data_IF_118231411324
#
_entry.id   IF_118231411324
#
_cell.length_a   1.000
_cell.length_b   1.000
_cell.length_c   1.000
_cell.angle_alpha   90.00
_cell.angle_beta   90.00
_cell.angle_gamma   90.00
#
_symmetry.space_group_name_H-M   'P 1'
#
loop_
_entity.id
_entity.type
_entity.pdbx_description
1 polymer ?
#
# COMPACT_ATOMS: atom_id res chain seq x y z
N UNK A 1 3.63 -9.36 32.24
CA UNK A 1 4.27 -10.40 31.30
C UNK A 1 5.51 -11.42 31.18
N UNK A 2 5.16 -12.77 30.85
CA UNK A 2 5.84 -13.93 30.30
C UNK A 2 6.93 -13.38 29.98
N UNK A 3 8.73 -13.43 29.59
CA UNK A 3 9.70 -13.39 29.11
C UNK A 3 9.09 -14.24 27.40
N UNK A 4 8.33 -15.06 27.70
CA UNK A 4 7.88 -15.54 26.35
C UNK A 4 6.99 -15.19 25.74
N UNK A 5 6.07 -14.31 25.96
CA UNK A 5 5.10 -13.28 25.82
C UNK A 5 5.79 -12.08 25.09
N UNK A 6 6.73 -11.16 25.74
CA UNK A 6 7.67 -10.25 24.99
C UNK A 6 8.71 -10.84 23.81
N UNK A 7 9.22 -12.22 23.92
CA UNK A 7 9.46 -12.53 22.93
C UNK A 7 8.98 -12.80 21.48
N UNK A 8 7.30 -13.45 21.61
CA UNK A 8 6.45 -13.68 20.91
C UNK A 8 5.94 -12.05 20.07
N UNK A 9 5.66 -11.06 21.00
CA UNK A 9 5.50 -9.64 20.62
C UNK A 9 6.72 -9.21 19.65
N UNK A 10 7.89 -9.28 20.19
CA UNK A 10 9.16 -8.66 19.24
C UNK A 10 8.94 -9.49 18.00
N UNK A 11 8.77 -10.69 17.50
CA UNK A 11 8.55 -11.72 16.73
C UNK A 11 7.88 -11.27 15.47
N UNK A 12 6.60 -11.12 16.80
CA UNK A 12 5.31 -10.76 15.74
C UNK A 12 5.68 -9.06 15.39
N UNK A 13 6.31 -8.53 15.84
CA UNK A 13 6.36 -7.18 15.31
C UNK A 13 7.36 -6.72 13.90
N UNK A 14 8.04 -7.96 14.09
CA UNK A 14 8.87 -7.82 12.74
C UNK A 14 8.50 -8.69 11.99
N UNK A 15 7.82 -9.42 12.12
CA UNK A 15 6.84 -10.56 11.31
C UNK A 15 6.07 -9.26 10.26
N UNK A 16 5.56 -7.94 10.99
CA UNK A 16 4.67 -7.19 10.70
C UNK A 16 5.68 -6.62 9.76
N UNK A 17 6.56 -5.89 10.54
CA UNK A 17 7.16 -5.23 9.15
C UNK A 17 7.77 -5.43 7.96
N UNK A 18 7.77 -6.82 8.34
CA UNK A 18 8.42 -7.59 6.83
C UNK A 18 7.68 -7.89 6.10
N UNK A 19 6.11 -8.28 6.36
CA UNK A 19 4.73 -8.49 5.70
C UNK A 19 4.68 -6.87 4.96
N UNK A 20 5.01 -5.45 5.35
CA UNK A 20 4.63 -4.70 5.10
C UNK A 20 5.56 -3.99 4.29
N UNK A 21 6.74 -4.11 4.96
CA UNK A 21 7.93 -3.65 4.08
C UNK A 21 8.04 -4.02 2.72
N UNK A 22 8.17 -5.28 2.41
CA UNK A 22 7.80 -6.14 1.02
C UNK A 22 6.97 -5.74 0.25
N UNK A 23 6.06 -5.76 1.04
CA UNK A 23 4.65 -5.42 0.06
C UNK A 23 4.19 -4.25 -0.38
N UNK A 24 4.29 -2.94 0.34
CA UNK A 24 4.21 -1.76 -0.15
C UNK A 24 5.29 -1.54 -0.94
N UNK A 25 6.81 -2.12 -0.91
CA UNK A 25 7.85 -1.81 -1.43
C UNK A 25 7.41 -2.05 -3.34
N UNK A 26 6.93 -3.46 -3.15
CA UNK A 26 6.38 -3.86 -4.66
C UNK A 26 5.37 -3.41 -5.01
N UNK A 27 4.20 -3.30 -4.08
CA UNK A 27 3.21 -1.93 -4.20
C UNK A 27 3.85 -0.44 -4.77
N UNK A 28 4.60 -0.21 -4.22
CA UNK A 28 5.34 1.14 -5.03
C UNK A 28 5.71 1.07 -6.47
N UNK A 29 6.81 0.21 -6.51
CA UNK A 29 7.51 -0.39 -7.47
C UNK A 29 6.22 -0.19 -9.12
N UNK A 30 5.03 -0.74 -9.12
CA UNK A 30 4.37 -1.56 -9.81
C UNK A 30 3.07 -0.19 -9.80
N UNK A 31 2.54 0.02 -8.29
CA UNK A 31 0.67 0.73 -8.58
C UNK A 31 1.74 2.13 -9.05
N UNK A 32 2.86 2.62 -8.29
CA UNK A 32 3.33 4.18 -8.91
C UNK A 32 3.22 4.51 -10.57
N UNK A 33 3.77 3.75 -11.10
CA UNK A 33 3.58 3.52 -12.65
C UNK A 33 2.30 3.28 -13.37
N UNK A 34 1.74 2.46 -12.63
CA UNK A 34 0.08 2.34 -13.04
C UNK A 34 -0.77 3.42 -12.89
N UNK A 35 -0.48 3.71 -11.57
CA UNK A 35 -1.59 5.53 -11.46
C UNK A 35 -0.87 6.70 -12.26
N UNK A 36 0.25 6.78 -12.38
CA UNK A 36 0.59 7.74 -13.60
C UNK A 36 0.05 7.09 -14.94
N UNK A 37 0.18 6.15 -15.07
CA UNK A 37 -0.26 5.56 -16.75
C UNK A 37 -1.83 5.67 -16.83
N UNK A 38 -2.83 5.48 -15.62
CA UNK A 38 -4.15 5.66 -15.66
C UNK A 38 -4.68 7.09 -15.83
N UNK A 39 -3.87 8.02 -15.12
CA UNK A 39 -3.80 9.51 -15.26
C UNK A 39 -3.50 10.12 -16.80
N UNK A 40 -2.01 9.57 -17.46
CA UNK A 40 -1.72 10.16 -18.74
C UNK A 40 -2.13 9.64 -19.36
N UNK A 41 -3.48 8.24 -19.33
CA UNK A 41 -3.60 7.78 -20.95
C UNK A 41 -4.82 8.05 -21.09
N UNK A 42 -5.78 8.81 -20.20
CA UNK A 42 -7.10 9.19 -20.16
C UNK A 42 -7.78 10.09 -21.38
N UNK A 43 -8.72 10.28 -21.57
CA UNK A 43 -9.32 10.88 -22.82
C UNK A 43 -8.84 12.37 -22.83
N UNK A 44 -8.09 13.07 -21.91
CA UNK A 44 -7.77 14.22 -22.64
C UNK A 44 -6.55 14.48 -21.76
N UNK A 45 -5.87 13.38 -21.57
CA UNK A 45 -4.77 12.89 -20.87
C UNK A 45 -3.61 13.43 -22.03
N UNK A 46 -2.08 13.36 -21.93
CA UNK A 46 -0.92 14.48 -22.55
C UNK A 46 -0.19 12.64 -23.55
N UNK A 47 -1.17 11.53 -23.10
CA UNK A 47 -1.15 10.04 -23.84
C UNK A 47 -2.17 9.54 -24.09
N UNK A 48 -2.95 10.02 -24.45
CA UNK A 48 -4.29 9.89 -24.15
C UNK A 48 -4.48 8.76 -25.22
N UNK A 49 -4.62 7.13 -24.73
CA UNK A 49 -5.19 6.02 -25.40
C UNK A 49 -5.97 5.26 -24.98
N UNK A 50 -6.96 5.33 -24.92
CA UNK A 50 -8.78 4.58 -24.06
C UNK A 50 -8.08 3.26 -24.69
N UNK A 51 -7.77 2.99 -25.07
CA UNK A 51 -7.89 1.07 -25.58
C UNK A 51 -6.88 0.45 -24.51
N UNK A 52 -5.74 1.62 -23.81
CA UNK A 52 -5.10 1.09 -22.71
C UNK A 52 -5.66 1.58 -21.35
N UNK A 53 -6.41 2.84 -21.29
CA UNK A 53 -6.56 3.02 -19.94
C UNK A 53 -7.75 2.27 -19.68
N UNK A 54 -9.04 2.10 -20.67
CA UNK A 54 -10.13 1.63 -19.86
C UNK A 54 -10.04 0.25 -19.36
N UNK A 55 -8.96 -0.69 -20.48
CA UNK A 55 -8.84 -2.22 -19.59
C UNK A 55 -8.38 -2.54 -18.34
N UNK A 56 -6.96 -1.34 -17.93
CA UNK A 56 -6.31 -0.87 -16.92
C UNK A 56 -7.06 -0.58 -16.10
N UNK A 57 -7.81 0.30 -16.18
CA UNK A 57 -9.00 0.54 -15.05
C UNK A 57 -9.57 -0.27 -14.49
N UNK A 58 -10.09 -0.66 -15.60
CA UNK A 58 -11.26 -1.85 -15.49
C UNK A 58 -10.62 -2.96 -14.46
N UNK A 59 -9.41 -3.55 -14.41
CA UNK A 59 -9.05 -4.40 -13.93
C UNK A 59 -8.55 -4.02 -12.36
N UNK A 60 -7.66 -2.77 -11.99
CA UNK A 60 -7.61 -2.15 -10.95
C UNK A 60 -8.83 -2.18 -9.80
N UNK A 61 -9.74 -1.80 -10.70
CA UNK A 61 -11.20 -1.46 -9.79
C UNK A 61 -11.84 -2.89 -9.46
N UNK A 62 -12.35 -3.68 -10.34
CA UNK A 62 -12.19 -5.21 -9.90
C UNK A 62 -11.48 -5.77 -9.17
N UNK A 63 -10.13 -5.86 -8.56
CA UNK A 63 -9.76 -6.32 -7.87
C UNK A 63 -10.12 -5.39 -6.86
N UNK A 64 -10.01 -4.05 -6.70
CA UNK A 64 -10.15 -3.09 -5.35
C UNK A 64 -11.63 -3.49 -5.08
N UNK A 65 -12.11 -4.30 -5.94
CA UNK A 65 -13.87 -4.49 -5.44
C UNK A 65 -14.23 -5.81 -4.81
N UNK A 66 -13.06 -6.66 -4.56
CA UNK A 66 -12.85 -7.50 -3.67
C UNK A 66 -12.52 -7.44 -2.58
N UNK A 67 -13.38 -7.82 -1.27
CA UNK A 67 -12.68 -7.63 0.22
C UNK A 67 -11.30 -7.97 0.40
N UNK A 68 -10.56 -7.89 1.38
CA UNK A 68 -8.44 -8.41 1.15
C UNK A 68 -8.89 -9.67 1.85
N UNK A 69 -10.15 -10.28 3.00
CA UNK A 69 -10.03 -11.55 3.07
C UNK A 69 -10.32 -12.61 2.42
N UNK A 70 -11.89 -11.98 1.69
CA UNK A 70 -12.03 -13.35 0.26
C UNK A 70 -10.75 -13.15 -0.56
N UNK A 71 -9.89 -12.18 -0.96
CA UNK A 71 -9.10 -11.73 -2.16
C UNK A 71 -8.43 -13.07 -1.75
N UNK A 72 -7.27 -13.15 -0.23
CA UNK A 72 -6.58 -13.77 0.30
C UNK A 72 -6.72 -15.57 0.10
N UNK A 73 -8.22 -15.76 0.61
CA UNK A 73 -8.32 -16.89 0.63
C UNK A 73 -8.53 -17.66 -1.03
N UNK A 74 -9.35 -16.80 -1.51
CA UNK A 74 -9.41 -16.89 -3.23
C UNK A 74 -8.26 -16.78 -4.34
N UNK A 75 -6.80 -16.86 -3.69
CA UNK A 75 -5.88 -16.65 -4.27
C UNK A 75 -4.80 -17.49 -3.32
N UNK A 76 -5.25 -18.56 -3.08
CA UNK A 76 -4.51 -19.66 -2.47
C UNK A 76 -3.97 -20.13 -3.32
N UNK A 77 -4.35 -21.02 -4.09
CA UNK A 77 -3.81 -21.81 -5.31
C UNK A 77 -2.20 -20.75 -5.66
N UNK A 78 -2.36 -19.65 -6.16
CA UNK A 78 -1.29 -18.62 -6.57
C UNK A 78 -0.26 -18.60 -5.98
N UNK A 79 -0.84 -18.28 -3.72
CA UNK A 79 0.01 -18.10 -2.93
C UNK A 79 0.84 -19.34 -3.11
N UNK A 80 0.04 -20.39 -3.19
CA UNK A 80 1.06 -21.53 -2.94
C UNK A 80 2.11 -21.90 -4.45
N UNK A 81 1.99 -21.51 -5.12
CA UNK A 81 2.89 -21.39 -6.55
C UNK A 81 3.69 -20.72 -6.11
N UNK A 82 4.10 -19.24 -6.08
CA UNK A 82 4.89 -18.13 -5.78
C UNK A 82 5.95 -18.56 -4.46
N UNK A 83 4.68 -19.05 -2.99
CA UNK A 83 5.32 -18.86 -1.80
C UNK A 83 5.80 -20.46 -1.72
N UNK A 84 5.26 -21.26 -2.19
CA UNK A 84 5.15 -22.63 -1.65
C UNK A 84 4.46 -23.19 -0.75
N UNK A 85 3.91 -22.32 0.21
CA UNK A 85 3.24 -22.80 1.04
C UNK A 85 1.95 -21.12 1.19
N UNK A 86 0.50 -21.62 1.65
CA UNK A 86 -0.47 -20.85 2.17
C UNK A 86 -0.30 -20.27 3.37
N UNK A 87 0.48 -20.40 4.26
CA UNK A 87 0.83 -20.19 5.39
C UNK A 87 2.05 -19.74 5.89
N UNK A 88 1.75 -18.67 6.50
CA UNK A 88 3.35 -17.97 7.06
C UNK A 88 3.51 -16.51 6.46
N UNK A 89 4.31 -15.49 7.19
CA UNK A 89 4.54 -14.30 6.71
C UNK A 89 4.75 -13.81 4.80
N UNK A 90 5.82 -15.08 4.50
CA UNK A 90 5.69 -14.85 3.33
C UNK A 90 4.65 -15.23 2.06
N UNK A 91 3.78 -16.23 2.91
CA UNK A 91 2.76 -16.67 2.09
C UNK A 91 1.59 -15.22 2.13
N UNK A 92 1.66 -14.46 3.45
CA UNK A 92 0.70 -13.62 3.16
C UNK A 92 0.84 -12.25 2.80
N UNK A 93 2.68 -12.15 1.67
CA UNK A 93 2.86 -10.72 0.80
C UNK A 93 2.27 -11.35 -0.53
N UNK A 94 1.82 -12.07 -0.49
CA UNK A 94 1.31 -12.31 -2.34
C UNK A 94 -0.15 -11.96 -2.24
N UNK A 95 -0.82 -12.40 -1.19
CA UNK A 95 -2.25 -11.09 -1.04
C UNK A 95 -2.15 -9.83 -1.09
N UNK A 96 -1.21 -9.42 0.01
CA UNK A 96 -1.51 -8.03 0.61
C UNK A 96 -0.72 -7.38 -0.53
N UNK A 97 0.52 -7.62 -1.19
CA UNK A 97 0.55 -7.08 -2.83
C UNK A 97 0.15 -7.05 -3.83
N UNK A 98 -0.91 -7.91 -3.90
CA UNK A 98 -2.18 -7.92 -4.99
C UNK A 98 -2.96 -7.03 -4.21
N UNK A 99 -3.38 -6.65 -3.96
CA UNK A 99 -4.25 -5.64 -2.75
C UNK A 99 -3.55 -4.50 -2.65
N UNK A 100 -2.52 -4.41 -2.30
CA UNK A 100 -1.72 -2.93 -2.49
C UNK A 100 -1.90 -2.38 -3.88
N UNK A 101 -1.68 -3.15 -4.76
CA UNK A 101 -0.70 -2.56 -6.09
C UNK A 101 -2.00 -1.40 -6.86
N UNK A 102 -3.19 -2.14 -6.86
CA UNK A 102 -4.20 -1.25 -7.39
C UNK A 102 -4.42 -0.07 -6.57
N UNK A 103 -5.24 -0.36 -5.11
CA UNK A 103 -5.10 0.87 -4.02
C UNK A 103 -4.01 1.96 -4.07
N UNK A 104 -2.36 1.24 -3.97
CA UNK A 104 -1.72 2.58 -4.62
C UNK A 104 -1.94 3.53 -6.09
N UNK A 105 -1.91 2.74 -6.95
CA UNK A 105 -2.29 3.63 -8.33
C UNK A 105 -3.25 4.25 -8.33
N UNK A 106 -4.48 3.70 -7.37
CA UNK A 106 -5.76 4.91 -6.97
C UNK A 106 -5.42 6.06 -6.30
N UNK A 107 -4.23 5.82 -5.43
CA UNK A 107 -3.43 7.00 -4.69
C UNK A 107 -2.78 7.78 -5.14
N UNK A 108 -1.77 7.49 -6.41
CA UNK A 108 -0.76 7.80 -7.00
C UNK A 108 -1.84 8.62 -7.90
N UNK A 109 -2.91 8.34 -8.90
CA UNK A 109 -4.13 8.61 -9.69
C UNK A 109 -4.43 9.83 -9.00
N UNK A 110 -5.22 9.72 -8.11
CA UNK A 110 -5.39 11.03 -6.83
C UNK A 110 -4.63 12.04 -6.62
N UNK A 111 -3.58 12.05 -6.42
CA UNK A 111 -2.14 13.06 -6.39
C UNK A 111 -1.97 13.85 -7.41
N UNK A 112 -1.89 13.19 -8.45
CA UNK A 112 -1.25 13.62 -9.87
C UNK A 112 -3.00 14.23 -10.28
N UNK A 113 -3.83 13.97 -10.14
CA UNK A 113 -5.28 15.01 -10.22
C UNK A 113 -5.13 16.35 -9.53
N UNK A 114 -4.44 15.90 -8.53
CA UNK A 114 -4.49 17.29 -7.89
C UNK A 114 -3.55 18.71 -8.36
N UNK A 115 -2.80 18.23 -9.09
CA UNK A 115 -1.54 19.11 -10.19
C UNK A 115 -2.71 20.25 -10.47
N UNK A 116 -1.81 21.30 -10.46
CA UNK A 116 -3.01 22.34 -11.21
C UNK A 116 -2.99 22.38 -12.71
N UNK A 117 -4.21 21.94 -13.54
CA UNK A 117 -4.02 22.18 -14.64
C UNK A 117 -3.24 23.13 -15.77
N UNK A 118 -3.02 24.49 -15.11
CA UNK A 118 -1.97 25.38 -15.25
C UNK A 118 -0.84 25.04 -15.58
N UNK A 119 -0.39 24.41 -15.25
CA UNK A 119 1.39 23.99 -14.87
C UNK A 119 1.65 23.02 -16.35
N UNK A 120 0.76 22.22 -16.56
CA UNK A 120 0.30 21.39 -18.02
C UNK A 120 0.62 22.24 -18.88
N UNK A 121 -0.27 23.28 -19.37
CA UNK A 121 -0.54 24.08 -20.02
C UNK A 121 0.51 24.75 -20.52
N UNK A 122 1.15 25.66 -19.16
CA UNK A 122 2.31 26.07 -19.20
C UNK A 122 3.35 25.63 -19.69
N UNK A 123 3.67 24.11 -19.30
CA UNK A 123 4.60 22.82 -20.25
C UNK A 123 4.46 22.84 -21.54
N UNK A 124 3.20 22.61 -22.00
CA UNK A 124 2.96 22.35 -22.85
C UNK A 124 3.28 23.79 -23.92
N UNK A 125 3.03 24.98 -23.54
CA UNK A 125 3.15 26.27 -24.04
C UNK A 125 4.87 26.50 -24.59
N UNK A 126 5.41 26.14 -23.64
CA UNK A 126 6.70 25.76 -23.48
C UNK A 126 7.83 24.88 -24.45
N UNK A 127 6.59 23.57 -24.98
CA UNK A 127 7.35 23.07 -26.13
C UNK A 127 7.46 21.76 -25.38
N UNK A 128 7.40 21.22 -24.24
CA UNK A 128 7.73 20.34 -23.51
C UNK A 128 7.50 18.86 -24.26
N UNK A 129 8.39 17.65 -23.92
CA UNK A 129 7.35 16.90 -24.75
C UNK A 129 6.87 16.28 -23.55
N UNK A 130 5.50 15.52 -24.18
CA UNK A 130 4.82 14.62 -22.99
C UNK A 130 5.57 13.87 -22.16
N UNK A 131 7.00 13.28 -22.11
CA UNK A 131 8.04 12.38 -21.04
C UNK A 131 8.26 13.48 -20.34
N UNK A 132 8.74 14.95 -20.70
CA UNK A 132 9.65 15.68 -20.07
C UNK A 132 8.10 16.41 -18.89
N UNK A 133 6.82 16.67 -19.46
CA UNK A 133 5.65 16.77 -18.51
C UNK A 133 5.65 16.31 -17.29
N UNK A 134 5.28 15.03 -17.94
CA UNK A 134 5.44 13.77 -17.09
C UNK A 134 6.68 13.76 -15.59
N UNK A 135 7.34 13.95 -16.07
CA UNK A 135 9.10 13.56 -15.28
C UNK A 135 9.65 14.98 -14.47
N UNK A 136 9.44 15.94 -15.12
CA UNK A 136 9.95 17.64 -15.14
C UNK A 136 8.27 18.45 -14.08
N UNK A 137 7.20 18.05 -13.98
CA UNK A 137 5.80 18.46 -13.58
C UNK A 137 5.13 17.88 -12.96
N UNK A 138 4.42 16.78 -13.77
CA UNK A 138 3.41 16.10 -13.08
C UNK A 138 4.08 15.48 -11.65
N UNK A 139 5.45 14.23 -12.09
CA UNK A 139 5.84 13.79 -10.67
C UNK A 139 6.64 14.42 -9.59
N UNK A 140 7.20 15.64 -10.34
CA UNK A 140 7.80 16.24 -8.73
C UNK A 140 6.74 17.33 -8.06
N UNK A 141 5.63 18.01 -8.61
CA UNK A 141 4.65 18.90 -8.23
C UNK A 141 3.57 17.99 -7.41
N UNK A 142 3.28 16.69 -7.48
CA UNK A 142 2.32 15.62 -6.88
C UNK A 142 3.16 14.85 -6.09
N UNK A 143 5.12 14.67 -5.95
CA UNK A 143 5.44 14.12 -4.87
C UNK A 143 4.80 14.19 -3.52
N UNK A 144 4.56 15.39 -2.76
CA UNK A 144 4.13 15.51 -1.47
C UNK A 144 3.44 14.78 -1.56
N UNK A 145 2.53 14.96 -2.11
CA UNK A 145 0.62 14.29 -2.04
C UNK A 145 0.64 12.45 -2.41
N UNK A 146 2.12 12.11 -3.36
CA UNK A 146 2.21 10.90 -3.17
C UNK A 146 2.64 10.55 -2.36
N UNK A 147 3.73 11.36 -0.98
CA UNK A 147 3.98 10.25 0.08
C UNK A 147 3.30 10.14 0.99
N UNK A 148 2.35 11.41 0.84
CA UNK A 148 0.96 11.35 2.29
C UNK A 148 0.13 9.81 1.78
N UNK A 149 -0.19 9.58 0.46
CA UNK A 149 -1.23 8.55 0.01
C UNK A 149 0.00 7.39 0.05
N UNK A 150 0.75 6.73 -0.15
CA UNK A 150 1.66 6.21 0.18
C UNK A 150 1.63 5.70 1.57
N UNK A 151 1.93 6.69 2.41
CA UNK A 151 1.89 7.07 3.81
C UNK A 151 0.36 5.99 4.63
N UNK A 152 -0.66 6.34 3.81
CA UNK A 152 -1.73 5.82 3.98
C UNK A 152 -1.76 4.49 3.59
N UNK A 153 -1.16 4.40 2.34
CA UNK A 153 -1.57 2.60 1.61
C UNK A 153 -0.80 1.79 2.65
N UNK A 154 0.49 2.43 3.43
CA UNK A 154 1.06 1.22 3.98
C UNK A 154 0.19 1.00 5.59
N UNK A 155 -0.25 2.52 6.47
CA UNK A 155 -1.44 1.88 7.10
C UNK A 155 -2.24 0.87 7.01
N UNK A 156 -2.93 1.88 5.68
CA UNK A 156 -3.33 0.50 5.83
C UNK A 156 -3.48 -1.05 5.77
N UNK A 157 -2.59 -1.38 4.71
CA UNK A 157 -1.63 -2.64 4.85
C UNK A 157 -1.50 -3.18 6.33
N UNK A 158 -1.30 -2.15 7.45
CA UNK A 158 -1.56 -2.95 8.54
C UNK A 158 -2.57 -3.64 8.84
N UNK A 159 -3.68 -2.84 8.86
CA UNK A 159 -5.05 -3.69 8.75
C UNK A 159 -5.12 -5.05 8.10
N UNK A 160 -4.76 -5.12 6.97
CA UNK A 160 -4.60 -5.62 5.68
C UNK A 160 -3.80 -7.13 6.70
N UNK A 161 -2.32 -6.92 7.10
CA UNK A 161 -1.96 -7.87 7.54
C UNK A 161 -2.12 -8.45 8.74
N UNK A 162 -2.75 -7.37 9.29
CA UNK A 162 -3.87 -8.55 10.94
C UNK A 162 -4.72 -8.88 10.49
N UNK A 163 -5.80 -8.54 9.08
CA UNK A 163 -6.86 -9.54 8.89
C UNK A 163 -6.12 -11.38 8.43
N UNK A 164 -4.61 -10.84 7.35
CA UNK A 164 -3.55 -11.87 7.38
C UNK A 164 -3.39 -13.08 8.31
N UNK A 165 -3.40 -12.28 9.29
CA UNK A 165 -3.05 -12.97 10.79
C UNK A 165 -4.17 -14.30 10.87
N UNK A 166 -5.27 -14.06 10.62
CA UNK A 166 -6.96 -14.87 11.15
C UNK A 166 -6.61 -15.67 10.60
N UNK A 167 -5.57 -16.10 9.00
CA UNK A 167 -5.50 -17.17 8.22
C UNK A 167 -4.24 -17.87 8.36
N UNK A 168 -3.35 -17.39 9.32
CA UNK A 168 -2.40 -17.92 9.38
C UNK A 168 -1.00 -17.20 8.71
N UNK A 169 -1.35 -15.81 8.71
CA UNK A 169 -0.11 -14.97 7.56
C UNK A 169 0.82 -14.70 9.08
N UNK A 170 0.59 -14.22 9.98
CA UNK A 170 1.64 -14.52 11.38
C UNK A 170 1.42 -12.85 11.55
N UNK A 171 2.43 -12.62 12.38
CA UNK A 171 2.18 -10.85 12.79
C UNK A 171 1.74 -10.24 13.66
N UNK A 172 1.76 -9.29 14.37
CA UNK A 172 1.16 -8.46 15.26
C UNK A 172 -0.76 -9.24 15.79
N UNK A 173 -0.79 -9.60 14.26
CA UNK A 173 -2.23 -9.47 13.99
C UNK A 173 -2.98 -11.31 14.64
N UNK A 174 -1.78 -11.80 13.91
CA UNK A 174 -1.91 -13.31 14.68
C UNK A 174 -1.70 -13.40 16.02
N UNK A 175 -0.97 -12.90 16.79
CA UNK A 175 -0.94 -12.78 18.13
C UNK A 175 -1.90 -12.31 18.98
N UNK A 176 -2.38 -11.21 18.37
CA UNK A 176 -3.78 -10.68 18.80
C UNK A 176 -4.94 -11.40 19.15
N UNK A 177 -5.27 -12.40 17.66
CA UNK A 177 -6.03 -12.74 17.54
C UNK A 177 -6.20 -14.47 18.33
N UNK A 178 -4.83 -15.04 18.33
CA UNK A 178 -4.50 -16.42 19.00
C UNK A 178 -4.72 -15.90 20.42
N UNK A 179 -3.73 -15.37 21.15
CA UNK A 179 -3.61 -15.02 22.77
C UNK A 179 -4.48 -14.27 23.37
N UNK A 180 -4.79 -13.11 22.52
CA UNK A 180 -5.12 -11.65 23.23
C UNK A 180 -6.98 -12.07 23.13
N UNK A 181 -7.43 -12.44 22.03
CA UNK A 181 -8.95 -13.33 21.58
C UNK A 181 -9.04 -14.09 22.04
N UNK A 182 -8.89 -15.37 21.72
CA UNK A 182 -9.43 -16.95 21.49
C UNK A 182 -8.50 -17.24 22.69
N UNK A 183 -7.39 -16.81 23.34
CA UNK A 183 -7.18 -17.53 24.73
C UNK A 183 -7.72 -16.37 26.15
N UNK A 184 -8.57 -15.00 25.55
CA UNK A 184 -8.68 -14.21 26.45
C UNK A 184 -7.54 -13.59 27.51
N UNK A 185 -6.43 -13.56 27.14
CA UNK A 185 -5.30 -12.85 27.34
C UNK A 185 -5.35 -11.40 27.20
N UNK A 186 -5.91 -10.41 28.04
CA UNK A 186 -6.14 -9.02 28.04
C UNK A 186 -5.15 -8.18 27.96
N UNK A 187 -3.90 -8.88 28.90
CA UNK A 187 -2.53 -8.12 28.53
C UNK A 187 -2.06 -8.17 27.08
N UNK A 188 -1.68 -9.71 27.07
CA UNK A 188 -1.53 -9.60 25.48
C UNK A 188 -2.53 -8.63 24.39
N UNK A 189 -3.46 -8.67 24.76
CA UNK A 189 -4.46 -7.83 23.63
C UNK A 189 -3.97 -6.41 23.84
N UNK A 190 -3.82 -5.76 24.68
CA UNK A 190 -3.78 -4.14 25.20
C UNK A 190 -1.97 -3.97 24.76
N UNK A 191 -1.31 -5.00 24.71
CA UNK A 191 0.00 -4.36 24.88
C UNK A 191 0.13 -4.98 23.14
N UNK A 192 -0.44 -5.70 22.22
CA UNK A 192 -0.37 -5.35 20.76
C UNK A 192 -0.89 -4.29 20.29
N UNK A 193 -1.98 -3.59 20.91
CA UNK A 193 -3.22 -2.28 20.29
C UNK A 193 -2.02 -1.27 20.78
N UNK A 194 -1.05 -1.26 21.63
CA UNK A 194 -0.47 -0.03 21.64
C UNK A 194 1.08 -0.74 21.08
N UNK A 195 1.47 -1.61 20.68
CA UNK A 195 2.55 -1.82 19.71
C UNK A 195 2.04 -1.25 18.37
N UNK A 196 0.68 -1.42 17.44
CA UNK A 196 0.01 -1.04 16.61
C UNK A 196 -0.18 0.59 16.90
N UNK A 197 -0.61 1.04 17.76
CA UNK A 197 -0.61 2.27 17.61
C UNK A 197 0.59 3.40 17.54
N UNK A 198 2.01 2.47 18.44
CA UNK A 198 3.35 2.91 18.26
C UNK A 198 3.60 2.83 16.70
N UNK A 199 3.12 1.91 15.93
CA UNK A 199 3.92 1.64 14.73
C UNK A 199 3.10 2.59 13.88
N UNK A 200 1.90 2.38 13.94
CA UNK A 200 1.07 3.67 13.61
C UNK A 200 1.80 4.93 12.88
N UNK A 201 1.48 5.49 14.53
CA UNK A 201 2.01 7.02 14.56
C UNK A 201 3.46 7.25 14.17
N UNK A 202 4.54 6.13 14.57
CA UNK A 202 6.05 6.52 13.30
C UNK A 202 5.47 6.33 11.90
N UNK A 203 5.01 5.49 11.43
CA UNK A 203 4.99 5.86 10.30
C UNK A 203 3.97 6.24 9.57
N UNK A 204 3.19 7.66 10.03
CA UNK A 204 2.32 8.43 9.83
C UNK A 204 3.06 9.70 10.25
N UNK A 205 4.74 9.71 11.54
CA UNK A 205 5.03 10.93 11.06
C UNK A 205 6.30 10.87 10.34
N UNK A 206 6.82 9.87 10.43
CA UNK A 206 7.71 9.92 9.20
C UNK A 206 7.17 9.83 7.59
N UNK A 207 6.22 9.60 7.44
CA UNK A 207 5.21 10.01 5.93
C UNK A 207 5.36 11.16 5.91
N UNK A 208 4.57 12.01 6.80
CA UNK A 208 4.40 13.45 6.78
C UNK A 208 5.34 14.16 6.43
N UNK A 209 6.33 14.03 7.57
CA UNK A 209 8.16 14.65 7.15
C UNK A 209 8.77 14.25 6.11
N UNK A 210 8.79 13.40 5.63
CA UNK A 210 8.62 13.01 4.13
C UNK A 210 8.06 14.07 3.04
N UNK A 211 6.92 13.94 3.14
CA UNK A 211 6.12 14.81 2.34
C UNK A 211 6.09 16.67 2.48
N UNK A 212 6.37 16.77 3.88
CA UNK A 212 6.48 18.34 4.07
C UNK A 212 8.11 19.12 3.84
N UNK A 213 8.78 17.45 3.55
CA UNK A 213 11.10 17.44 2.77
C UNK A 213 10.48 17.74 0.96
N UNK A 214 9.29 17.29 0.88
CA UNK A 214 9.28 17.48 -0.75
C UNK A 214 8.55 18.39 -1.01
N UNK A 215 7.71 18.74 -0.36
CA UNK A 215 6.72 20.03 -1.05
C UNK A 215 8.04 21.28 -0.96
N UNK A 216 8.33 21.88 -1.81
CA UNK A 216 9.04 23.04 -2.18
C UNK A 216 8.12 24.60 -2.48
N UNK A 217 7.39 25.00 -2.24
CA UNK A 217 6.64 25.87 -1.92
C UNK A 217 6.76 26.22 -0.53
#
# INVERSE_FOLDING_TARGET
>A
MSPVISNLLLKSTAETFYMLGVSALIAAVVGIPLGILLVVTEKNGILACRLLNKPLAFVINMIRSIPFIILMVAIIPLTRLIAGTSIGTTAAIVPLTIAAIPYTARMVETSIREVPFGLIEAAESMGASPFQIIKKVLIPEALPSIIENITVVIVTLIGSSAMAGTIGGGGLGDLAIRYGYQRFQADVMVATILVLIVVVQLIQFIGSNLAKKANKK
#
